data_IF_682408889397
#
_entry.id   IF_682408889397
#
_cell.length_a   1.000
_cell.length_b   1.000
_cell.length_c   1.000
_cell.angle_alpha   90.00
_cell.angle_beta   90.00
_cell.angle_gamma   90.00
#
_symmetry.space_group_name_H-M   'P 1'
#
loop_
_entity.id
_entity.type
_entity.pdbx_description
1 polymer ?
#
# COMPACT_ATOMS: atom_id res chain seq x y z
N UNK A 1 11.73 13.00 -10.23
CA UNK A 1 12.65 11.88 -8.82
C UNK A 1 12.51 10.38 -9.71
N UNK A 2 13.72 10.99 -10.54
CA UNK A 2 14.33 9.79 -11.38
C UNK A 2 14.88 8.85 -10.68
N UNK A 3 14.31 7.64 -9.90
CA UNK A 3 15.08 6.83 -9.16
C UNK A 3 14.85 5.49 -10.01
N UNK A 4 16.24 5.56 -10.52
CA UNK A 4 16.26 3.97 -11.30
C UNK A 4 16.12 3.28 -10.56
N UNK A 5 15.59 2.13 -11.78
CA UNK A 5 14.52 0.75 -10.96
C UNK A 5 15.37 -0.44 -10.41
N UNK A 6 16.91 0.05 -10.70
CA UNK A 6 18.48 -0.82 -10.02
C UNK A 6 18.13 -0.30 -8.62
N UNK A 7 18.15 0.89 -8.62
CA UNK A 7 18.49 1.56 -6.97
C UNK A 7 17.05 1.08 -5.68
N UNK A 8 16.13 1.08 -6.67
CA UNK A 8 14.71 0.82 -5.86
C UNK A 8 14.98 -0.76 -5.20
N UNK A 9 15.30 -1.60 -6.37
CA UNK A 9 15.72 -3.11 -6.11
C UNK A 9 16.44 -2.90 -5.24
N UNK A 10 17.68 -2.53 -5.36
CA UNK A 10 18.83 -3.15 -4.29
C UNK A 10 17.96 -2.68 -2.60
N UNK A 11 17.10 -1.59 -2.35
CA UNK A 11 17.04 -1.10 -1.29
C UNK A 11 15.44 -2.43 -0.80
N UNK A 12 14.95 -3.06 -1.90
CA UNK A 12 13.93 -3.96 -1.66
C UNK A 12 14.36 -5.14 -0.80
N UNK A 13 15.44 -5.62 -1.81
CA UNK A 13 16.31 -6.75 -1.32
C UNK A 13 17.19 -6.28 0.08
N UNK A 14 17.53 -5.53 0.49
CA UNK A 14 17.88 -5.30 1.99
C UNK A 14 16.67 -5.27 2.73
N UNK A 15 15.74 -4.68 2.81
CA UNK A 15 14.01 -5.04 3.79
C UNK A 15 13.98 -6.67 3.67
N UNK A 16 13.79 -6.79 2.23
CA UNK A 16 13.70 -8.63 2.54
C UNK A 16 14.66 -9.09 3.35
N UNK A 17 15.96 -9.05 3.12
CA UNK A 17 17.09 -9.68 4.12
C UNK A 17 16.63 -9.36 5.31
N UNK A 18 16.97 -8.12 5.70
CA UNK A 18 16.88 -7.86 7.22
C UNK A 18 15.44 -8.49 8.06
N UNK A 19 14.50 -8.33 7.86
CA UNK A 19 12.83 -8.69 7.75
C UNK A 19 13.22 -10.38 7.98
N UNK A 20 13.71 -11.32 6.80
CA UNK A 20 14.70 -12.85 7.21
C UNK A 20 15.16 -12.97 8.72
N UNK A 21 16.53 -12.29 8.42
CA UNK A 21 17.19 -12.15 9.71
C UNK A 21 16.61 -11.89 10.74
N UNK A 22 15.68 -10.84 10.91
CA UNK A 22 14.65 -10.33 11.92
C UNK A 22 13.75 -11.34 12.44
N UNK A 23 13.09 -11.96 11.63
CA UNK A 23 12.41 -13.31 11.93
C UNK A 23 13.02 -14.36 12.44
N UNK A 24 14.35 -14.57 11.98
CA UNK A 24 14.97 -16.10 12.45
C UNK A 24 15.55 -15.90 13.66
N UNK A 25 15.69 -14.22 13.82
CA UNK A 25 16.23 -14.23 15.70
C UNK A 25 15.42 -14.00 16.86
N UNK A 26 13.73 -14.19 16.04
CA UNK A 26 12.91 -14.36 16.71
C UNK A 26 12.58 -12.36 17.22
N UNK A 27 12.54 -11.44 16.27
CA UNK A 27 12.26 -10.48 16.78
C UNK A 27 10.70 -9.90 16.16
N UNK A 28 10.60 -10.82 15.41
CA UNK A 28 9.05 -10.55 14.74
C UNK A 28 8.72 -11.98 14.75
N UNK A 29 7.34 -11.76 14.24
CA UNK A 29 7.12 -13.34 14.20
C UNK A 29 7.23 -13.77 12.90
N UNK A 30 7.70 -15.34 12.49
CA UNK A 30 7.88 -16.09 11.39
C UNK A 30 7.16 -15.44 10.15
N UNK A 31 8.17 -15.15 9.21
CA UNK A 31 7.72 -15.14 7.66
C UNK A 31 6.88 -15.88 7.56
N UNK A 32 6.82 -17.12 7.32
CA UNK A 32 5.48 -18.07 6.81
C UNK A 32 4.37 -18.05 7.34
N UNK A 33 4.03 -16.87 8.07
CA UNK A 33 2.26 -17.12 8.97
C UNK A 33 2.22 -15.77 7.56
N UNK A 34 2.51 -15.25 6.99
CA UNK A 34 2.31 -14.03 6.03
C UNK A 34 1.99 -15.11 4.55
N UNK A 35 3.01 -16.60 4.24
CA UNK A 35 2.12 -17.01 2.87
C UNK A 35 0.89 -17.30 2.63
N UNK A 36 -0.57 -17.22 3.65
CA UNK A 36 -1.22 -17.13 3.91
C UNK A 36 -2.10 -16.34 4.24
N UNK A 37 -1.68 -14.84 4.18
CA UNK A 37 -1.92 -13.80 4.34
C UNK A 37 -3.18 -13.21 3.18
N UNK A 38 -3.86 -12.87 3.00
CA UNK A 38 -4.47 -11.49 1.70
C UNK A 38 -4.36 -10.33 2.45
N UNK A 39 -3.43 -10.06 1.51
CA UNK A 39 -2.61 -8.52 1.26
C UNK A 39 -3.77 -7.71 0.21
N UNK A 40 -4.12 -6.25 0.73
CA UNK A 40 -4.15 -4.88 0.17
C UNK A 40 -3.82 -4.20 0.14
N UNK A 41 -3.39 -3.36 -0.67
CA UNK A 41 -2.53 -2.09 -0.83
C UNK A 41 -3.31 -1.38 -1.58
N UNK A 42 -3.58 -0.05 -1.33
CA UNK A 42 -3.84 1.64 -1.95
C UNK A 42 -2.97 2.07 -2.20
N UNK A 43 -2.98 3.25 -2.94
CA UNK A 43 -2.41 4.20 -3.32
C UNK A 43 -3.13 5.16 -4.81
N UNK A 44 -3.11 6.38 -4.11
CA UNK A 44 -3.82 6.82 -4.99
C UNK A 44 -2.97 7.89 -6.00
N UNK A 45 -3.18 8.05 -7.53
CA UNK A 45 -2.39 8.99 -8.73
C UNK A 45 -2.22 9.80 -8.31
N UNK A 46 -2.63 10.66 -7.26
CA UNK A 46 -2.06 12.22 -7.52
C UNK A 46 -1.72 12.20 -5.61
N UNK A 47 -1.41 11.08 -4.92
CA UNK A 47 -0.61 10.90 -3.60
C UNK A 47 0.78 11.83 -4.08
N UNK A 48 0.86 12.74 -3.61
CA UNK A 48 2.07 14.05 -3.31
C UNK A 48 3.13 13.59 -2.62
N UNK A 49 2.63 13.19 -1.07
CA UNK A 49 3.22 12.75 0.35
C UNK A 49 4.22 11.47 -0.14
N UNK A 50 3.46 10.44 0.45
CA UNK A 50 3.80 8.98 -0.40
C UNK A 50 4.32 8.07 -1.69
N UNK A 51 3.73 9.07 -2.49
CA UNK A 51 3.94 8.84 -3.80
C UNK A 51 3.75 7.37 -4.24
N UNK A 52 2.95 7.23 -5.43
CA UNK A 52 2.82 5.53 -6.13
C UNK A 52 4.00 4.52 -5.91
N UNK A 53 5.18 4.78 -6.38
CA UNK A 53 6.15 4.35 -6.56
C UNK A 53 6.82 3.76 -5.56
N UNK A 54 6.16 4.16 -4.12
CA UNK A 54 7.08 3.43 -2.62
C UNK A 54 5.45 2.33 -2.38
N UNK A 55 4.52 2.66 -2.95
CA UNK A 55 3.27 1.57 -2.52
C UNK A 55 4.10 0.26 -3.55
N UNK A 56 4.42 0.46 -4.29
CA UNK A 56 4.81 -0.67 -5.68
C UNK A 56 5.62 -0.94 -5.41
N UNK A 57 6.95 -0.38 -4.32
CA UNK A 57 8.11 -1.13 -3.73
C UNK A 57 6.92 -2.07 -2.81
N UNK A 58 6.93 -1.32 -1.99
CA UNK A 58 6.18 -2.26 -1.06
C UNK A 58 5.50 -3.75 -1.40
N UNK A 59 4.75 -3.62 -2.57
CA UNK A 59 4.06 -4.41 -2.98
C UNK A 59 5.12 -5.49 -3.55
N UNK A 60 6.37 -5.49 -4.26
CA UNK A 60 7.39 -5.83 -5.01
C UNK A 60 8.02 -6.81 -3.37
N UNK A 61 8.23 -5.80 -2.73
CA UNK A 61 8.45 -6.56 -1.59
C UNK A 61 7.63 -8.02 -0.66
N UNK A 62 6.17 -7.53 -0.52
CA UNK A 62 5.37 -8.73 -0.17
C UNK A 62 5.09 -9.48 -1.05
N UNK A 63 5.73 -9.47 -2.03
CA UNK A 63 5.77 -10.67 -3.45
C UNK A 63 6.94 -11.61 -3.14
N UNK A 64 8.19 -10.96 -2.57
CA UNK A 64 8.87 -12.29 -1.35
C UNK A 64 8.34 -13.46 -0.51
N UNK A 65 7.48 -12.72 -0.13
CA UNK A 65 6.96 -13.36 1.39
C UNK A 65 5.60 -14.57 0.57
N UNK A 66 4.87 -13.92 -0.13
CA UNK A 66 3.26 -14.03 -0.39
C UNK A 66 3.37 -14.32 -1.63
N UNK A 67 2.32 -15.25 -2.18
CA UNK A 67 1.82 -15.90 -3.26
C UNK A 67 1.34 -14.74 -3.99
N UNK A 68 1.21 -14.07 -5.19
CA UNK A 68 0.84 -12.64 -6.09
C UNK A 68 -0.90 -13.19 -6.37
N UNK A 69 -1.25 -14.14 -6.11
CA UNK A 69 -2.94 -14.23 -6.22
C UNK A 69 -3.75 -13.40 -4.96
N UNK A 70 -2.87 -13.42 -3.55
CA UNK A 70 -2.95 -13.04 -2.25
C UNK A 70 -2.52 -11.49 -2.09
N UNK A 71 -2.50 -10.98 -3.20
CA UNK A 71 -2.23 -9.87 -3.29
C UNK A 71 -3.05 -8.89 -4.38
N UNK A 72 -3.54 -8.00 -3.94
CA UNK A 72 -4.40 -6.74 -4.50
C UNK A 72 -3.88 -5.13 -4.17
N UNK A 73 -3.69 -5.34 -5.56
CA UNK A 73 -3.16 -3.64 -5.37
C UNK A 73 -3.53 -2.68 -6.27
N UNK A 74 -4.69 -1.65 -5.43
CA UNK A 74 -5.25 -0.61 -6.29
C UNK A 74 -5.29 0.76 -6.19
N UNK A 75 -4.91 0.99 -7.51
CA UNK A 75 -3.77 2.24 -7.65
C UNK A 75 -4.80 3.05 -9.19
N UNK A 76 -5.71 2.82 -9.19
CA UNK A 76 -6.60 3.84 -10.50
C UNK A 76 -6.49 5.00 -9.82
N UNK A 77 -6.97 5.22 -8.72
CA UNK A 77 -8.11 6.39 -8.40
C UNK A 77 -6.99 7.61 -8.01
N UNK A 78 -8.23 8.51 -8.45
CA UNK A 78 -7.30 10.49 -8.51
C UNK A 78 -6.96 10.66 -6.91
N UNK A 79 -7.00 10.10 -6.36
CA UNK A 79 -6.93 9.94 -4.42
C UNK A 79 -5.61 11.06 -4.56
N UNK A 80 -5.65 12.16 -3.23
CA UNK A 80 -4.48 12.64 -2.79
C UNK A 80 -3.97 11.75 -1.38
N UNK A 81 -3.29 11.93 -0.75
CA UNK A 81 -2.80 11.16 0.80
C UNK A 81 -4.00 11.73 1.59
N UNK A 82 -4.68 10.62 1.75
CA UNK A 82 -6.22 10.56 2.73
C UNK A 82 -6.31 9.35 2.59
N UNK A 83 -7.65 8.85 3.77
CA UNK A 83 -8.66 8.00 3.73
C UNK A 83 -9.58 7.87 3.02
N UNK A 84 -9.77 7.11 1.83
CA UNK A 84 -10.60 6.59 1.25
C UNK A 84 -11.92 5.94 1.16
N UNK A 85 -13.08 6.53 0.91
CA UNK A 85 -14.33 6.01 1.67
C UNK A 85 -15.25 6.14 0.00
N UNK A 86 -16.17 5.09 0.42
CA UNK A 86 -17.30 4.83 -0.74
C UNK A 86 -18.23 5.64 -0.95
N UNK A 87 -18.88 6.52 0.18
CA UNK A 87 -19.47 7.78 -0.13
C UNK A 87 -18.96 8.93 0.32
N UNK A 88 -19.38 10.00 -0.62
CA UNK A 88 -18.84 11.18 0.16
C UNK A 88 -19.09 11.36 1.29
N UNK A 89 -18.17 11.83 2.29
CA UNK A 89 -18.46 12.33 3.77
C UNK A 89 -19.19 12.97 3.79
N UNK A 90 -20.38 13.27 4.72
CA UNK A 90 -21.51 13.72 4.97
C UNK A 90 -20.84 15.35 5.33
N UNK A 91 -19.41 15.49 5.07
CA UNK A 91 -18.66 16.96 5.64
C UNK A 91 -17.31 17.45 4.13
N UNK A 92 -17.77 16.95 2.69
CA UNK A 92 -17.39 17.57 1.75
C UNK A 92 -16.93 17.22 0.55
N UNK A 93 -16.87 17.75 -0.36
CA UNK A 93 -16.86 17.14 -2.12
C UNK A 93 -15.80 17.46 -2.05
N UNK A 94 -15.02 16.35 -2.82
CA UNK A 94 -13.33 16.72 -3.33
C UNK A 94 -13.01 17.92 -3.42
N UNK A 95 -12.13 18.27 -2.35
CA UNK A 95 -11.72 19.14 -1.93
C UNK A 95 -9.87 19.13 -1.81
N UNK A 96 -8.89 19.41 -2.71
CA UNK A 96 -7.53 19.13 -2.94
C UNK A 96 -6.94 19.68 -1.36
N UNK A 97 -5.66 18.85 -1.86
CA UNK A 97 -4.34 19.03 -0.45
C UNK A 97 -4.40 19.92 0.69
N UNK A 98 -5.28 19.40 1.36
CA UNK A 98 -5.56 20.29 3.03
C UNK A 98 -5.41 19.45 4.22
N UNK A 99 -4.39 19.79 5.14
CA UNK A 99 -4.23 18.98 6.10
C UNK A 99 -5.41 18.90 7.04
N UNK A 100 -6.35 19.09 6.80
CA UNK A 100 -7.45 18.59 7.62
C UNK A 100 -8.91 17.96 7.07
N UNK A 101 -8.23 17.07 5.91
CA UNK A 101 -9.42 16.33 5.62
C UNK A 101 -8.87 15.22 5.27
N UNK A 102 -8.17 14.58 5.78
CA UNK A 102 -7.84 12.68 5.87
C UNK A 102 -9.14 12.03 5.41
N UNK A 103 -10.21 12.45 5.03
CA UNK A 103 -11.42 11.24 4.63
C UNK A 103 -11.98 12.25 3.22
N UNK A 104 -11.08 11.25 2.25
CA UNK A 104 -11.84 11.45 0.86
C UNK A 104 -13.17 10.48 0.18
N UNK A 105 -14.39 11.11 -0.37
CA UNK A 105 -15.01 10.18 -1.06
C UNK A 105 -15.01 10.51 -3.12
N UNK A 106 -13.69 9.61 -2.80
CA UNK A 106 -13.58 8.78 -4.19
C UNK A 106 -14.56 7.87 -4.23
N UNK A 107 -15.05 7.18 -5.55
CA UNK A 107 -15.80 6.62 -6.15
C UNK A 107 -15.13 5.23 -5.56
N UNK A 108 -14.22 5.06 -5.31
CA UNK A 108 -13.62 3.83 -4.68
C UNK A 108 -14.02 3.13 -3.38
N UNK A 109 -14.50 2.11 -3.48
CA UNK A 109 -15.00 1.20 -2.48
C UNK A 109 -14.08 0.78 -1.74
N UNK A 110 -13.42 1.63 -1.23
CA UNK A 110 -12.19 1.69 0.14
C UNK A 110 -12.92 0.60 1.18
N UNK A 111 -14.34 0.56 1.66
CA UNK A 111 -14.25 -0.66 3.20
C UNK A 111 -15.92 -1.23 2.52
N UNK A 112 -16.30 -1.83 1.53
CA UNK A 112 -16.54 -3.04 1.17
C UNK A 112 -15.33 -4.09 0.24
N UNK A 113 -14.31 -3.93 0.03
CA UNK A 113 -13.51 -4.57 -0.73
C UNK A 113 -12.73 -5.08 0.20
N UNK A 114 -12.05 -4.99 1.48
CA UNK A 114 -11.73 -5.49 2.36
C UNK A 114 -12.41 -6.71 2.95
N UNK A 115 -13.56 -6.99 2.46
CA UNK A 115 -14.78 -8.19 3.01
C UNK A 115 -14.92 -8.78 2.22
N UNK A 116 -14.70 -9.01 0.68
CA UNK A 116 -15.06 -10.06 -0.17
C UNK A 116 -14.15 -10.45 -1.07
N UNK A 117 -12.99 -10.56 -0.28
CA UNK A 117 -11.95 -11.24 -1.10
C UNK A 117 -10.73 -12.42 -0.38
#
# INVERSE_FOLDING_TARGET
MNDSPAIAQAGINLLEANTTAWAAAGWIDATRHLAKQKIYLYSGTRDSTVVQPVVTWLKTYYQHFIGPTNIIYDNASFAEHSWVTWKPATGGAWSGSGPNTVINGCTFKGTPHLNNW
#
